data_IF_111063501820
#
_entry.id   IF_111063501820
#
_cell.length_a   1.000
_cell.length_b   1.000
_cell.length_c   1.000
_cell.angle_alpha   90.00
_cell.angle_beta   90.00
_cell.angle_gamma   90.00
#
_symmetry.space_group_name_H-M   'P 1'
#
loop_
_entity.id
_entity.type
_entity.pdbx_description
1 polymer ?
#
# COMPACT_ATOMS: atom_id res chain seq x y z
N UNK A 1 0.74 18.12 -5.54
CA UNK A 1 0.95 18.01 -4.21
C UNK A 1 2.16 17.61 -3.60
N UNK A 2 2.54 17.40 -2.56
CA UNK A 2 4.35 17.37 -2.17
C UNK A 2 3.51 16.10 -1.73
N UNK A 3 4.43 14.84 -1.24
CA UNK A 3 4.41 13.33 -0.85
C UNK A 3 3.38 13.30 0.71
N UNK A 4 4.09 14.27 1.09
CA UNK A 4 3.42 13.80 2.91
C UNK A 4 2.23 14.60 2.58
N UNK A 5 1.83 15.73 1.91
CA UNK A 5 -0.27 16.05 2.10
C UNK A 5 -0.57 15.33 0.90
N UNK A 6 -0.03 14.28 -0.15
CA UNK A 6 -1.05 13.22 -0.69
C UNK A 6 -1.42 11.86 0.15
N UNK A 7 -0.16 11.88 0.85
CA UNK A 7 -0.27 10.17 2.17
C UNK A 7 -0.63 10.15 3.02
N UNK A 8 -0.69 11.51 3.80
CA UNK A 8 -0.30 11.96 5.33
C UNK A 8 -2.16 11.49 6.46
N UNK A 9 -3.34 11.84 4.87
CA UNK A 9 -4.81 11.24 5.45
C UNK A 9 -4.98 9.71 5.04
N UNK A 10 -4.65 9.51 4.05
CA UNK A 10 -4.97 8.30 3.97
C UNK A 10 -4.18 7.18 4.84
N UNK A 11 -2.95 7.50 4.99
CA UNK A 11 -1.98 6.66 6.17
C UNK A 11 -2.62 6.41 7.39
N UNK A 12 -3.30 7.56 7.75
CA UNK A 12 -3.82 7.75 8.65
C UNK A 12 -5.30 7.11 9.15
N UNK A 13 -6.06 7.12 8.24
CA UNK A 13 -7.18 6.29 8.00
C UNK A 13 -7.07 4.72 8.07
N UNK A 14 -5.82 4.66 7.43
CA UNK A 14 -5.14 2.84 7.07
C UNK A 14 -5.20 2.34 8.51
N UNK A 15 -4.20 3.29 8.76
CA UNK A 15 -3.42 2.82 10.28
C UNK A 15 -4.37 2.53 11.20
N UNK A 16 -5.62 3.40 11.29
CA UNK A 16 -7.04 3.44 12.15
C UNK A 16 -7.46 1.90 12.45
N UNK A 17 -7.84 2.11 11.00
CA UNK A 17 -8.63 0.77 10.46
C UNK A 17 -7.72 -0.71 10.87
N UNK A 18 -7.38 -0.73 10.84
CA UNK A 18 -5.99 -2.01 10.92
C UNK A 18 -5.92 -1.78 12.16
N UNK A 19 -5.68 -0.90 13.03
CA UNK A 19 -5.62 -0.75 14.72
C UNK A 19 -6.84 -1.77 15.49
N UNK A 20 -7.64 -1.10 14.86
CA UNK A 20 -9.00 -1.19 15.35
C UNK A 20 -9.73 -2.68 14.84
N UNK A 21 -8.80 -3.76 14.26
CA UNK A 21 -8.94 -5.03 13.94
C UNK A 21 -7.80 -5.71 14.57
N UNK A 22 -7.07 -4.67 15.37
CA UNK A 22 -5.67 -5.65 16.17
C UNK A 22 -4.54 -5.78 15.75
N UNK A 23 -4.49 -5.25 14.35
CA UNK A 23 -2.95 -5.07 13.63
C UNK A 23 -2.15 -3.93 14.57
N UNK A 24 -0.81 -4.63 14.67
CA UNK A 24 0.27 -3.72 14.80
C UNK A 24 0.53 -2.69 13.26
N UNK A 25 0.88 -1.01 13.49
CA UNK A 25 1.62 -1.20 12.00
C UNK A 25 2.95 -0.15 12.91
N UNK A 26 3.92 -0.49 11.43
CA UNK A 26 4.94 0.01 11.81
C UNK A 26 5.31 1.17 10.81
N UNK A 27 5.53 2.40 10.15
CA UNK A 27 5.89 3.23 9.49
C UNK A 27 7.30 3.78 9.86
N UNK A 28 7.60 3.61 8.42
CA UNK A 28 9.02 4.43 7.93
C UNK A 28 9.15 5.00 6.49
N UNK A 29 8.71 6.51 6.81
CA UNK A 29 8.28 7.45 5.78
C UNK A 29 9.45 8.19 4.71
N UNK A 30 10.87 8.06 5.88
CA UNK A 30 11.65 8.32 5.61
C UNK A 30 11.55 10.33 5.61
N UNK A 31 13.00 11.03 5.15
CA UNK A 31 12.89 12.68 5.40
C UNK A 31 12.51 13.36 4.20
N UNK A 32 12.44 12.89 3.15
CA UNK A 32 12.40 13.28 2.15
C UNK A 32 10.73 13.72 1.32
N UNK A 33 10.93 14.65 1.27
CA UNK A 33 9.22 14.87 0.58
C UNK A 33 9.43 16.01 -0.44
N UNK A 34 8.50 14.87 -1.53
CA UNK A 34 9.00 15.12 -3.05
C UNK A 34 7.49 15.56 -3.76
N UNK A 35 7.37 16.29 -4.77
CA UNK A 35 6.53 16.96 -5.26
C UNK A 35 5.83 15.67 -6.84
N UNK A 36 4.76 15.24 -6.73
CA UNK A 36 4.09 14.42 -7.27
C UNK A 36 2.96 14.67 -7.49
N UNK A 37 2.71 14.56 -9.37
CA UNK A 37 1.26 14.24 -9.54
C UNK A 37 -0.01 13.33 -9.35
N UNK A 38 -0.81 13.09 -9.31
CA UNK A 38 -1.84 12.06 -8.78
C UNK A 38 -3.45 12.51 -8.71
N UNK A 39 -4.22 11.23 -8.76
CA UNK A 39 -5.43 11.34 -8.79
C UNK A 39 -5.83 11.09 -7.44
N UNK A 40 -6.13 12.29 -6.23
CA UNK A 40 -7.07 11.91 -5.04
C UNK A 40 -7.44 10.84 -4.73
N UNK A 41 -8.71 10.63 -5.71
CA UNK A 41 -9.90 9.91 -5.90
C UNK A 41 -9.24 8.09 -6.07
N UNK A 42 -7.95 8.40 -7.10
CA UNK A 42 -7.36 6.78 -7.28
C UNK A 42 -6.50 6.70 -6.16
N UNK A 43 -6.48 7.07 -5.09
CA UNK A 43 -5.55 6.84 -4.14
C UNK A 43 -6.13 6.46 -2.76
N UNK A 44 -7.14 7.39 -2.79
CA UNK A 44 -7.97 6.91 -1.70
C UNK A 44 -8.45 5.10 -1.95
N UNK A 45 -8.74 4.79 -2.98
CA UNK A 45 -9.64 3.79 -3.29
C UNK A 45 -8.24 2.22 -3.24
N UNK A 46 -7.53 2.69 -3.78
CA UNK A 46 -5.79 2.35 -3.55
C UNK A 46 -5.89 1.29 -1.99
N UNK A 47 -5.73 2.31 -1.21
CA UNK A 47 -5.67 2.68 -0.08
C UNK A 47 -6.68 1.90 0.71
N UNK A 48 -8.28 1.77 -0.32
CA UNK A 48 -8.85 1.08 0.70
C UNK A 48 -8.79 -0.23 0.03
N UNK A 49 -8.58 -0.78 -1.12
CA UNK A 49 -8.03 -2.22 -1.39
C UNK A 49 -6.98 -2.77 -0.44
N UNK A 50 -6.09 -1.67 -0.37
CA UNK A 50 -4.65 -2.48 0.43
C UNK A 50 -5.06 -2.55 1.96
N UNK A 51 -6.02 -2.13 2.32
CA UNK A 51 -6.54 -2.24 3.64
C UNK A 51 -7.58 -3.01 3.72
N UNK A 52 -8.34 -3.87 3.30
CA UNK A 52 -9.17 -4.50 3.17
C UNK A 52 -8.89 -6.22 2.51
N UNK A 53 -7.25 -5.80 1.59
CA UNK A 53 -6.53 -6.93 1.66
C UNK A 53 -5.71 -7.71 2.78
N UNK A 54 -5.47 -6.52 3.44
CA UNK A 54 -4.66 -6.40 4.82
C UNK A 54 -5.47 -7.48 6.06
N UNK A 55 -6.43 -6.89 5.90
CA UNK A 55 -7.43 -7.64 7.51
C UNK A 55 -7.92 -8.66 6.30
N UNK A 56 -8.28 -9.60 5.26
CA UNK A 56 -8.98 -10.66 4.64
C UNK A 56 -7.37 -11.69 5.17
N UNK A 57 -6.37 -11.20 4.79
CA UNK A 57 -5.20 -12.00 4.59
C UNK A 57 -3.74 -11.84 5.56
N UNK A 58 -3.79 -10.71 6.16
CA UNK A 58 -2.06 -10.59 7.28
C UNK A 58 -2.66 -11.29 7.95
N UNK A 59 -1.09 -12.09 8.92
CA UNK A 59 -1.73 -12.47 10.11
C UNK A 59 -1.30 -11.63 11.47
N UNK A 60 -2.59 -10.99 12.24
CA UNK A 60 -3.01 -10.32 13.19
C UNK A 60 -1.46 -10.34 14.33
N UNK A 61 -0.80 -11.27 14.17
CA UNK A 61 -0.06 -11.61 15.34
C UNK A 61 1.46 -11.01 15.15
N UNK A 62 1.49 -10.40 13.66
CA UNK A 62 2.55 -9.67 13.27
C UNK A 62 2.54 -8.01 12.06
N UNK A 63 3.20 -7.63 12.72
CA UNK A 63 3.49 -6.27 12.42
C UNK A 63 3.20 -5.99 10.70
N UNK A 64 2.39 -5.11 10.48
CA UNK A 64 2.47 -4.86 9.40
C UNK A 64 3.06 -3.16 9.03
N UNK A 65 3.85 -3.55 7.80
CA UNK A 65 4.73 -2.74 7.54
C UNK A 65 4.70 -1.55 6.68
N UNK A 66 5.03 -0.32 6.57
CA UNK A 66 4.81 0.91 5.63
C UNK A 66 6.35 1.79 5.02
N UNK A 67 6.82 1.40 3.99
CA UNK A 67 8.45 2.29 4.27
C UNK A 67 8.13 2.87 2.48
N UNK A 68 8.88 3.99 3.03
CA UNK A 68 8.93 5.09 1.82
C UNK A 68 10.37 4.11 0.63
N UNK A 69 10.22 4.77 -0.42
CA UNK A 69 11.08 3.83 -1.34
C UNK A 69 11.13 5.14 -2.38
N UNK A 70 12.45 4.97 -2.87
CA UNK A 70 12.62 5.93 -3.88
C UNK A 70 13.59 5.47 -4.97
N UNK A 71 13.57 5.51 -6.13
CA UNK A 71 14.46 4.97 -6.99
C UNK A 71 14.52 5.83 -8.30
N UNK A 72 15.58 6.51 -8.36
CA UNK A 72 15.85 7.62 -9.58
C UNK A 72 14.42 8.42 -9.38
N UNK A 73 14.01 8.03 -10.72
CA UNK A 73 12.94 9.57 -10.88
C UNK A 73 11.25 9.11 -10.38
N UNK A 74 11.37 7.93 -9.18
CA UNK A 74 10.28 7.20 -8.58
C UNK A 74 10.16 7.20 -7.60
N UNK A 75 9.23 7.15 -6.68
CA UNK A 75 8.92 7.56 -5.22
C UNK A 75 7.65 6.96 -4.83
N UNK A 76 7.67 6.69 -3.87
CA UNK A 76 6.52 5.63 -3.10
C UNK A 76 5.93 5.14 -1.47
N UNK A 77 5.80 4.00 -1.82
CA UNK A 77 5.58 3.52 -0.67
C UNK A 77 5.29 1.85 -0.85
N UNK A 78 5.98 1.32 0.11
CA UNK A 78 6.17 -0.50 0.05
C UNK A 78 5.27 -0.98 1.22
N UNK A 79 4.15 -1.37 0.65
CA UNK A 79 3.31 -2.21 2.10
C UNK A 79 3.22 -3.63 1.86
N UNK A 80 3.66 -4.11 3.46
CA UNK A 80 4.79 -5.20 3.84
C UNK A 80 3.49 -6.23 4.99
N UNK A 81 3.23 -7.37 4.62
CA UNK A 81 2.74 -7.77 5.15
C UNK A 81 2.79 -9.65 5.55
N UNK A 82 2.92 -10.31 7.21
CA UNK A 82 3.19 -11.55 6.68
C UNK A 82 1.63 -12.37 6.76
N UNK A 83 1.88 -13.42 6.43
CA UNK A 83 0.41 -14.04 5.68
C UNK A 83 0.19 -15.23 6.62
N UNK A 84 -1.50 -15.02 7.15
CA UNK A 84 -1.77 -16.47 8.12
C UNK A 84 -1.53 -17.81 7.22
N UNK A 85 -1.25 -18.52 7.97
CA UNK A 85 -0.64 -20.05 7.32
C UNK A 85 -2.48 -20.29 6.83
N UNK A 86 -1.91 -21.36 5.57
CA UNK A 86 -2.75 -21.68 5.23
C UNK A 86 -4.02 -21.06 4.62
N UNK A 87 -4.15 -19.78 4.51
CA UNK A 87 -4.76 -18.74 3.82
C UNK A 87 -4.31 -18.92 2.46
N UNK A 88 -5.28 -18.91 1.28
CA UNK A 88 -5.44 -19.21 -0.15
C UNK A 88 -6.18 -17.94 -0.51
N UNK A 89 -5.41 -17.37 -1.69
CA UNK A 89 -5.72 -15.96 -2.14
C UNK A 89 -7.11 -16.11 -3.16
N UNK A 90 -8.26 -15.57 -2.68
CA UNK A 90 -9.47 -15.42 -3.49
C UNK A 90 -9.17 -14.67 -4.23
N UNK A 91 -10.54 -15.27 -5.55
CA UNK A 91 -10.62 -14.20 -6.59
C UNK A 91 -10.65 -12.88 -6.32
N UNK A 92 -11.90 -12.66 -5.37
CA UNK A 92 -11.91 -10.81 -4.74
C UNK A 92 -10.60 -10.51 -4.91
N UNK A 93 -9.13 -10.92 -4.26
CA UNK A 93 -8.26 -10.30 -4.04
C UNK A 93 -7.31 -10.33 -5.34
N UNK A 94 -7.37 -10.81 -6.57
CA UNK A 94 -6.87 -11.06 -7.89
C UNK A 94 -7.15 -9.46 -8.16
N UNK A 95 -9.62 -9.00 -8.16
CA UNK A 95 -9.57 -8.18 -8.76
C UNK A 95 -9.06 -6.98 -7.70
N UNK A 96 -9.49 -7.13 -6.89
CA UNK A 96 -8.59 -5.77 -5.97
C UNK A 96 -7.50 -5.25 -6.49
N UNK A 97 -6.33 -6.23 -6.82
CA UNK A 97 -4.80 -6.35 -7.09
C UNK A 97 -5.11 -5.49 -8.79
N UNK A 98 -5.79 -5.84 -9.51
CA UNK A 98 -6.18 -5.73 -10.27
C UNK A 98 -6.67 -3.99 -10.63
N UNK A 99 -7.28 -4.05 -9.80
CA UNK A 99 -8.01 -2.63 -9.94
C UNK A 99 -6.81 -1.07 -9.03
N UNK A 100 -5.90 -1.83 -8.26
CA UNK A 100 -5.08 -0.84 -7.62
C UNK A 100 -3.80 -0.62 -9.29
N UNK A 101 -3.83 -1.96 -10.10
CA UNK A 101 -2.66 -1.33 -11.33
C UNK A 101 -3.24 -0.73 -12.15
N UNK A 102 -4.60 -1.22 -12.15
CA UNK A 102 -5.28 0.02 -13.57
C UNK A 102 -5.25 1.34 -12.93
N UNK A 103 -5.40 1.74 -11.78
CA UNK A 103 -5.87 2.71 -11.24
C UNK A 103 -3.84 3.33 -11.17
N UNK A 104 -3.00 2.93 -10.85
CA UNK A 104 -1.85 3.11 -11.09
C UNK A 104 -1.28 3.55 -12.63
N UNK A 105 -1.75 3.06 -12.91
CA UNK A 105 -1.25 2.89 -14.69
C UNK A 105 -2.10 4.30 -15.67
N UNK A 106 -3.32 4.75 -14.66
CA UNK A 106 -3.72 6.01 -15.09
C UNK A 106 -3.65 7.32 -14.78
N UNK A 107 -2.48 7.09 -13.41
CA UNK A 107 -1.44 7.92 -13.06
C UNK A 107 -0.02 8.15 -13.68
N UNK A 108 0.60 7.23 -14.55
CA UNK A 108 1.32 6.77 -14.91
C UNK A 108 2.75 6.30 -14.08
N UNK A 109 1.78 5.53 -13.31
CA UNK A 109 2.76 5.24 -12.33
C UNK A 109 3.11 3.58 -12.16
N UNK A 110 3.82 2.73 -11.45
CA UNK A 110 4.52 1.68 -11.18
C UNK A 110 3.60 0.49 -9.95
N UNK A 111 3.01 -0.23 -10.35
CA UNK A 111 2.69 -1.22 -8.88
C UNK A 111 3.61 -2.41 -9.22
N UNK A 112 4.33 -2.83 -8.08
CA UNK A 112 5.04 -4.22 -7.95
C UNK A 112 4.64 -4.99 -6.96
N UNK A 113 4.24 -6.36 -7.33
CA UNK A 113 3.31 -7.40 -5.90
C UNK A 113 4.71 -8.52 -6.06
N UNK A 114 4.83 -8.78 -4.59
CA UNK A 114 5.76 -9.93 -4.46
C UNK A 114 4.84 -10.92 -3.45
N UNK A 115 4.33 -12.27 -3.89
CA UNK A 115 4.11 -12.76 -3.09
C UNK A 115 4.72 -14.21 -2.62
N UNK A 116 5.04 -14.12 -2.04
CA UNK A 116 5.18 -15.45 -1.01
C UNK A 116 4.48 -16.21 -0.46
N UNK A 117 5.08 -17.36 0.21
CA UNK A 117 3.93 -18.48 0.97
C UNK A 117 3.87 -17.62 2.35
N UNK A 118 4.71 -17.40 2.84
CA UNK A 118 4.80 -16.44 4.51
C UNK A 118 4.49 -14.58 4.19
N UNK A 119 4.73 -14.12 3.06
CA UNK A 119 5.01 -12.81 2.68
C UNK A 119 4.05 -12.17 1.65
N UNK A 120 3.54 -11.28 2.12
CA UNK A 120 3.03 -10.15 0.94
C UNK A 120 3.62 -9.10 1.08
N UNK A 121 4.36 -8.18 -0.42
CA UNK A 121 4.03 -7.09 -0.23
C UNK A 121 3.95 -6.33 -1.67
N UNK A 122 3.70 -4.83 -1.46
CA UNK A 122 3.20 -4.20 -2.54
C UNK A 122 3.72 -2.93 -2.58
N UNK A 123 4.37 -2.60 -3.62
CA UNK A 123 5.50 -1.02 -3.55
C UNK A 123 4.42 -0.59 -5.09
N UNK A 124 4.39 0.55 -4.50
CA UNK A 124 3.27 1.96 -5.31
C UNK A 124 4.31 3.08 -5.41
N UNK A 125 4.97 3.13 -7.18
CA UNK A 125 5.68 4.12 -7.28
C UNK A 125 5.21 5.11 -8.34
N UNK A 126 5.61 6.26 -8.14
CA UNK A 126 4.90 7.15 -8.50
C UNK A 126 6.17 8.09 -9.10
N UNK A 127 5.72 8.54 -10.21
CA UNK A 127 7.08 9.58 -11.17
C UNK A 127 7.33 11.02 -10.20
N UNK A 128 8.24 11.27 -10.29
CA UNK A 128 8.79 12.81 -9.30
C UNK A 128 8.46 13.33 -10.24
N UNK A 129 7.65 14.51 -10.04
CA UNK A 129 7.10 15.53 -10.51
C UNK A 129 8.88 16.89 -11.14
#
# INVERSE_FOLDING_TARGET
AYFSRIFEEPLAEMVDALQQRGFACALDLGSEDLMLTVKMQYIRRIFDNITSNAIKYADPGREISVTFQKEEKWVGLRFANHVLPGQHREESTQVGLTSIETMMEKMNAVCRVEQGTEQFALTLLFPIT
#
